data_IF_598442192969
#
_entry.id   IF_598442192969
#
_cell.length_a   1.000
_cell.length_b   1.000
_cell.length_c   1.000
_cell.angle_alpha   90.00
_cell.angle_beta   90.00
_cell.angle_gamma   90.00
#
_symmetry.space_group_name_H-M   'P 1'
#
loop_
_entity.id
_entity.type
_entity.pdbx_description
1 polymer ?
#
# COMPACT_ATOMS: atom_id res chain seq x y z
N UNK A 1 57.01 4.09 47.89
CA UNK A 1 55.98 5.53 48.92
C UNK A 1 55.16 5.32 47.63
N UNK A 2 54.27 5.70 47.89
CA UNK A 2 52.87 5.89 47.37
C UNK A 2 52.11 5.45 46.14
N UNK A 3 50.65 4.57 46.87
CA UNK A 3 50.10 4.44 46.00
C UNK A 3 49.29 5.77 45.35
N UNK A 4 48.54 5.43 44.23
CA UNK A 4 47.68 6.63 43.63
C UNK A 4 46.88 5.29 43.16
N UNK A 5 45.40 5.25 44.10
CA UNK A 5 44.21 4.43 43.35
C UNK A 5 43.41 5.15 42.60
N UNK A 6 43.18 4.72 41.18
CA UNK A 6 41.81 5.62 40.63
C UNK A 6 40.79 4.44 40.72
N UNK A 7 40.01 5.01 41.58
CA UNK A 7 38.36 3.75 41.33
C UNK A 7 37.84 3.72 39.98
N UNK A 8 37.24 2.62 39.79
CA UNK A 8 36.42 2.16 38.42
C UNK A 8 35.08 3.68 39.18
N UNK A 9 34.75 4.13 37.59
CA UNK A 9 33.10 4.63 37.44
C UNK A 9 32.35 3.45 36.13
N UNK A 10 31.44 3.08 36.98
CA UNK A 10 30.47 2.41 36.14
C UNK A 10 29.98 2.86 35.09
N UNK A 11 30.77 2.15 33.60
CA UNK A 11 30.05 2.76 32.11
C UNK A 11 28.57 1.88 32.81
N UNK A 12 27.43 2.07 33.05
CA UNK A 12 25.82 1.49 32.88
C UNK A 12 24.95 2.12 32.62
N UNK A 13 25.44 2.90 31.08
CA UNK A 13 23.69 3.80 30.67
C UNK A 13 23.64 3.67 29.02
N UNK A 14 23.34 2.22 28.83
CA UNK A 14 22.50 1.52 27.40
C UNK A 14 21.67 1.08 27.26
N UNK A 15 20.65 1.39 27.98
CA UNK A 15 19.26 0.62 27.91
C UNK A 15 18.11 1.78 27.97
N UNK A 16 17.87 2.38 27.10
CA UNK A 16 16.79 3.46 26.93
C UNK A 16 16.48 3.49 25.56
N UNK A 17 16.67 2.83 24.27
CA UNK A 17 16.01 2.80 23.38
C UNK A 17 15.30 1.62 22.65
N UNK A 18 14.76 0.74 24.21
CA UNK A 18 14.01 -0.27 22.87
C UNK A 18 12.28 -0.46 23.75
N UNK A 19 12.30 0.59 24.49
CA UNK A 19 10.44 1.29 24.62
C UNK A 19 9.81 2.39 24.16
N UNK A 20 10.21 2.99 23.14
CA UNK A 20 9.89 4.15 22.10
C UNK A 20 8.98 3.76 21.15
N UNK A 21 9.04 2.52 20.48
CA UNK A 21 8.74 2.27 19.64
C UNK A 21 7.01 1.37 19.51
N UNK A 22 6.61 1.24 20.12
CA UNK A 22 4.94 0.99 20.62
C UNK A 22 4.22 2.32 20.07
N UNK A 23 4.27 3.49 20.20
CA UNK A 23 3.76 4.81 20.10
C UNK A 23 3.82 5.40 18.86
N UNK A 24 4.98 5.01 18.04
CA UNK A 24 5.09 5.56 16.58
C UNK A 24 3.84 4.93 15.91
N UNK A 25 3.24 6.47 14.94
CA UNK A 25 2.11 6.05 13.79
C UNK A 25 2.88 5.39 12.45
N UNK A 26 2.22 4.59 11.83
CA UNK A 26 3.42 3.79 10.88
C UNK A 26 2.47 4.25 9.64
N UNK A 27 3.42 5.01 8.36
CA UNK A 27 3.15 5.25 7.37
C UNK A 27 3.43 4.08 6.10
N UNK A 28 2.66 3.58 5.99
CA UNK A 28 3.01 2.75 4.40
C UNK A 28 2.55 3.37 3.14
N UNK A 29 3.55 4.00 2.52
CA UNK A 29 3.74 4.70 1.14
C UNK A 29 4.03 3.51 0.29
N UNK A 30 2.67 3.81 -0.93
CA UNK A 30 2.63 2.57 -2.04
C UNK A 30 2.73 3.29 -2.68
N UNK A 31 2.87 2.91 -3.93
CA UNK A 31 3.09 2.76 -5.28
C UNK A 31 2.45 1.70 -6.04
N UNK A 32 1.60 2.03 -6.97
CA UNK A 32 0.51 0.90 -7.57
C UNK A 32 1.29 1.07 -8.95
N UNK A 33 2.13 0.80 -9.57
CA UNK A 33 2.71 1.07 -11.05
C UNK A 33 1.94 0.56 -12.17
N UNK A 34 1.17 1.17 -13.00
CA UNK A 34 0.33 0.09 -13.32
C UNK A 34 0.84 0.27 -15.11
N UNK A 35 0.88 -0.56 -15.92
CA UNK A 35 1.11 -0.50 -17.51
C UNK A 35 0.44 0.32 -17.85
N UNK A 36 0.83 2.07 -17.72
CA UNK A 36 0.41 3.31 -18.32
C UNK A 36 1.14 4.11 -19.00
N UNK A 37 0.75 4.68 -19.68
CA UNK A 37 1.94 5.20 -20.74
C UNK A 37 2.73 6.49 -20.02
N UNK A 38 3.57 6.69 -19.70
CA UNK A 38 4.65 7.60 -18.61
C UNK A 38 4.93 7.40 -17.63
N UNK A 39 4.15 6.22 -17.03
CA UNK A 39 3.98 5.43 -15.41
C UNK A 39 6.02 5.15 -15.41
N UNK A 40 6.78 4.62 -16.16
CA UNK A 40 8.26 4.92 -16.26
C UNK A 40 8.86 6.44 -15.35
N UNK A 41 8.54 7.32 -16.00
CA UNK A 41 9.13 8.98 -16.11
C UNK A 41 8.46 8.99 -14.70
N UNK A 42 7.11 8.78 -14.67
CA UNK A 42 6.54 9.23 -13.06
C UNK A 42 7.26 8.21 -11.61
N UNK A 43 7.38 6.79 -12.01
CA UNK A 43 8.24 6.08 -11.16
C UNK A 43 9.36 6.65 -10.79
N UNK A 44 10.31 7.44 -11.63
CA UNK A 44 11.60 7.84 -11.22
C UNK A 44 11.91 9.42 -10.49
N UNK A 45 10.12 10.13 -10.58
CA UNK A 45 10.37 11.45 -10.14
C UNK A 45 9.90 11.11 -8.79
N UNK A 46 8.40 9.93 -8.54
CA UNK A 46 8.38 9.18 -6.75
C UNK A 46 9.54 8.82 -6.40
N UNK A 47 10.85 8.10 -6.94
CA UNK A 47 11.90 7.48 -6.49
C UNK A 47 12.26 8.68 -5.87
N UNK A 48 12.68 9.74 -6.18
CA UNK A 48 13.55 11.16 -6.17
C UNK A 48 12.73 11.89 -5.21
N UNK A 49 11.50 12.05 -5.01
CA UNK A 49 10.87 12.14 -3.59
C UNK A 49 11.19 11.19 -2.54
N UNK A 50 11.33 10.12 -2.90
CA UNK A 50 11.07 8.75 -1.56
C UNK A 50 12.49 8.99 -1.01
N UNK A 51 14.18 9.41 -1.84
CA UNK A 51 14.90 9.47 -1.40
C UNK A 51 15.32 10.88 -0.45
N UNK A 52 14.55 12.21 -0.73
CA UNK A 52 14.45 13.19 -0.65
C UNK A 52 13.84 13.15 0.99
N UNK A 53 12.69 12.14 1.14
CA UNK A 53 12.38 12.56 2.53
C UNK A 53 12.57 10.76 3.25
N UNK A 54 14.00 9.96 2.77
CA UNK A 54 14.33 8.58 3.73
C UNK A 54 12.85 8.12 3.56
N UNK A 55 12.10 8.11 2.79
CA UNK A 55 10.81 6.88 2.90
C UNK A 55 11.28 5.54 2.00
N UNK A 56 10.75 4.40 2.54
CA UNK A 56 11.04 3.65 1.94
C UNK A 56 9.64 2.90 1.41
N UNK A 57 9.32 2.93 0.02
CA UNK A 57 8.21 2.83 -0.47
C UNK A 57 7.60 1.03 -0.54
N UNK A 58 6.30 0.51 -0.66
CA UNK A 58 5.88 -0.95 -1.35
C UNK A 58 5.63 -0.41 -2.60
N UNK A 59 6.33 -0.77 -3.96
CA UNK A 59 6.41 -0.68 -5.19
C UNK A 59 5.28 -1.98 -5.31
N UNK A 60 4.12 -1.97 -6.22
CA UNK A 60 3.22 -2.75 -6.73
C UNK A 60 3.35 -2.54 -8.12
N UNK A 61 3.98 -3.43 -8.71
CA UNK A 61 4.29 -3.65 -10.44
C UNK A 61 3.22 -4.64 -11.26
N UNK A 62 2.61 -4.10 -11.93
CA UNK A 62 1.91 -4.68 -13.34
C UNK A 62 2.71 -5.58 -13.91
N UNK A 63 2.98 -6.86 -14.32
CA UNK A 63 3.76 -7.41 -14.52
C UNK A 63 4.61 -7.22 -15.90
N UNK A 64 3.23 -6.84 -16.73
CA UNK A 64 3.45 -6.06 -18.41
C UNK A 64 4.88 -4.85 -17.85
N UNK A 65 4.87 -3.87 -16.79
CA UNK A 65 5.48 -3.31 -16.50
C UNK A 65 7.08 -3.36 -16.15
N UNK A 66 6.67 -4.45 -15.38
CA UNK A 66 8.52 -4.95 -14.53
C UNK A 66 8.98 -5.95 -16.40
N UNK A 67 8.52 -6.52 -17.46
CA UNK A 67 9.29 -6.88 -18.00
C UNK A 67 9.28 -5.80 -19.04
N UNK A 68 8.33 -4.57 -19.20
CA UNK A 68 9.27 -3.47 -20.17
C UNK A 68 10.31 -2.48 -19.78
N UNK A 69 10.06 -2.64 -18.26
CA UNK A 69 11.32 -1.83 -17.71
C UNK A 69 12.10 -2.23 -16.32
N UNK A 70 12.25 -3.61 -16.99
CA UNK A 70 13.33 -4.62 -15.57
C UNK A 70 14.62 -3.86 -14.80
N UNK A 71 15.22 -2.50 -15.44
CA UNK A 71 16.10 -2.15 -14.67
C UNK A 71 15.72 -0.93 -13.92
N UNK A 72 14.52 -0.22 -13.30
CA UNK A 72 13.89 0.53 -12.94
C UNK A 72 13.13 -0.63 -11.66
N UNK A 73 12.89 -1.48 -12.09
CA UNK A 73 12.05 -2.74 -11.17
C UNK A 73 13.29 -2.85 -10.61
N UNK A 74 14.60 -3.12 -10.60
CA UNK A 74 15.90 -3.26 -10.04
C UNK A 74 16.25 -2.63 -9.40
N UNK A 75 16.31 -1.03 -10.19
CA UNK A 75 16.14 -0.01 -9.27
C UNK A 75 15.45 0.80 -7.55
N UNK A 76 14.42 -0.10 -7.76
CA UNK A 76 13.81 -0.27 -6.47
C UNK A 76 14.37 -0.91 -5.73
N UNK A 77 14.49 -1.95 -6.34
CA UNK A 77 14.94 -2.66 -5.48
C UNK A 77 16.36 -2.44 -4.30
N UNK A 78 17.04 -2.13 -5.05
CA UNK A 78 18.25 -1.74 -4.87
C UNK A 78 18.43 -0.15 -4.23
N UNK A 79 17.43 0.29 -4.16
CA UNK A 79 17.00 1.66 -3.28
C UNK A 79 16.53 1.32 -1.88
N UNK A 80 16.56 -0.10 -2.18
CA UNK A 80 15.34 -0.45 -0.48
C UNK A 80 14.19 -0.66 -0.13
N UNK A 81 13.44 -0.31 -1.60
CA UNK A 81 11.96 -0.28 -1.63
C UNK A 81 11.61 -1.55 -1.52
N UNK A 82 10.16 -2.19 -1.10
CA UNK A 82 9.65 -3.41 -1.25
C UNK A 82 8.93 -3.81 -2.34
N UNK A 83 9.00 -4.59 -3.00
CA UNK A 83 8.59 -5.16 -4.56
C UNK A 83 7.28 -6.08 -4.36
N UNK A 84 6.22 -5.76 -4.67
CA UNK A 84 4.91 -6.49 -5.08
C UNK A 84 4.42 -6.55 -6.17
N UNK A 85 3.44 -7.40 -6.66
CA UNK A 85 2.71 -7.20 -7.71
C UNK A 85 1.75 -7.09 -7.57
N UNK A 86 0.63 -6.48 -8.76
CA UNK A 86 -0.57 -5.65 -9.18
C UNK A 86 -1.17 -6.48 -10.53
N UNK A 87 -1.69 -7.58 -10.42
CA UNK A 87 -1.95 -8.47 -11.75
C UNK A 87 -0.71 -8.38 -12.94
N UNK A 88 -1.15 -8.51 -14.02
CA UNK A 88 -0.44 -8.91 -15.10
C UNK A 88 -0.16 -7.91 -15.93
N UNK A 89 -1.28 -6.74 -16.36
CA UNK A 89 -1.74 -6.24 -17.62
C UNK A 89 -2.44 -4.81 -17.21
N UNK A 90 -2.87 -4.76 -16.25
CA UNK A 90 -3.82 -3.89 -15.08
C UNK A 90 -3.22 -1.88 -15.97
N UNK A 91 -3.92 -1.40 -16.50
CA UNK A 91 -3.83 0.12 -16.91
C UNK A 91 -3.33 0.03 -18.38
N UNK A 92 -3.35 -0.80 -19.22
CA UNK A 92 -2.90 -1.06 -20.34
C UNK A 92 -4.03 -0.88 -21.53
N UNK A 93 -3.69 -1.24 -22.79
CA UNK A 93 -4.71 -1.86 -24.03
C UNK A 93 -5.47 -2.78 -23.82
N UNK A 94 -4.96 -3.80 -23.00
CA UNK A 94 -5.90 -5.02 -22.86
C UNK A 94 -7.53 -4.15 -21.57
N UNK A 95 -8.26 -5.39 -21.57
CA UNK A 95 -9.15 -5.45 -20.73
C UNK A 95 -8.35 -5.57 -19.22
N UNK A 96 -8.86 -5.12 -18.28
CA UNK A 96 -8.47 -5.34 -16.39
C UNK A 96 -8.79 -6.25 -16.24
N UNK A 97 -8.07 -6.62 -15.46
CA UNK A 97 -8.21 -7.83 -14.71
C UNK A 97 -8.88 -7.83 -13.70
N UNK A 98 -10.24 -8.64 -13.44
CA UNK A 98 -11.10 -8.73 -12.49
C UNK A 98 -10.87 -9.65 -11.76
N UNK A 99 -10.41 -9.80 -10.57
CA UNK A 99 -10.05 -10.79 -9.73
C UNK A 99 -11.06 -11.08 -8.96
N UNK A 100 -12.26 -10.49 -8.90
CA UNK A 100 -13.41 -10.42 -7.97
C UNK A 100 -14.39 -11.38 -9.05
N UNK A 101 -14.38 -11.51 -10.40
CA UNK A 101 -14.91 -12.44 -10.86
C UNK A 101 -14.25 -13.75 -12.02
N UNK A 102 -12.89 -13.80 -12.06
CA UNK A 102 -12.42 -14.40 -12.76
C UNK A 102 -12.26 -15.62 -12.10
N UNK A 103 -11.98 -16.97 -12.89
CA UNK A 103 -12.06 -18.20 -12.70
C UNK A 103 -10.56 -18.50 -12.00
N UNK A 104 -10.60 -19.53 -10.94
CA UNK A 104 -9.16 -19.77 -10.23
C UNK A 104 -7.83 -19.94 -11.14
N UNK A 105 -7.80 -20.54 -12.13
CA UNK A 105 -6.34 -20.82 -13.06
C UNK A 105 -6.35 -19.44 -14.07
N UNK A 106 -7.24 -18.69 -14.21
CA UNK A 106 -6.89 -17.42 -15.33
C UNK A 106 -5.92 -16.59 -14.09
N UNK A 107 -6.97 -16.54 -12.64
CA UNK A 107 -6.28 -15.57 -11.45
C UNK A 107 -4.70 -16.22 -11.19
N UNK A 108 -4.44 -17.86 -10.88
CA UNK A 108 -2.83 -18.53 -11.05
C UNK A 108 -2.23 -17.64 -12.19
N UNK A 109 -2.67 -17.85 -12.98
CA UNK A 109 -1.92 -17.63 -14.53
C UNK A 109 -1.40 -15.91 -14.44
N UNK A 110 -2.26 -15.03 -14.07
CA UNK A 110 -1.47 -13.56 -14.05
C UNK A 110 -0.72 -13.61 -12.72
N UNK A 111 -1.31 -14.05 -11.80
CA UNK A 111 -0.25 -13.90 -10.21
C UNK A 111 1.67 -14.60 -10.70
N UNK A 112 1.29 -15.86 -11.64
CA UNK A 112 1.97 -16.41 -11.85
C UNK A 112 3.51 -15.62 -12.57
N UNK A 113 2.57 -15.04 -14.18
CA UNK A 113 2.99 -14.73 -14.58
C UNK A 113 3.81 -13.00 -14.50
N UNK A 114 3.05 -12.07 -13.31
CA UNK A 114 3.57 -10.63 -12.51
C UNK A 114 4.89 -11.40 -11.68
N UNK A 115 4.29 -12.07 -10.75
CA UNK A 115 5.67 -13.13 -9.99
C UNK A 115 6.68 -13.04 -10.95
N UNK A 116 6.68 -13.85 -12.01
CA UNK A 116 8.09 -14.40 -12.59
C UNK A 116 8.26 -13.04 -13.37
N UNK A 117 7.97 -12.51 -13.96
CA UNK A 117 8.51 -10.80 -14.00
C UNK A 117 9.40 -9.73 -13.35
N UNK A 118 8.40 -9.75 -12.38
CA UNK A 118 9.07 -9.25 -10.99
C UNK A 118 10.79 -10.06 -10.71
N UNK A 119 10.50 -11.19 -10.29
CA UNK A 119 11.45 -11.97 -10.19
C UNK A 119 12.60 -12.01 -10.72
N UNK A 120 12.27 -12.10 -12.34
CA UNK A 120 13.73 -11.76 -13.53
C UNK A 120 14.33 -10.61 -13.25
N UNK A 121 13.53 -9.17 -12.91
CA UNK A 121 13.91 -8.30 -13.08
C UNK A 121 14.83 -8.03 -12.00
N UNK A 122 14.16 -8.02 -11.23
CA UNK A 122 14.82 -7.81 -9.32
C UNK A 122 15.76 -8.78 -8.99
N UNK A 123 15.53 -10.25 -9.59
CA UNK A 123 16.24 -11.13 -8.94
C UNK A 123 15.64 -11.90 -7.45
N UNK A 124 14.91 -11.38 -6.88
CA UNK A 124 14.02 -11.58 -5.98
C UNK A 124 12.52 -11.95 -5.98
N UNK A 125 12.08 -13.31 -5.63
CA UNK A 125 10.21 -13.53 -5.59
C UNK A 125 9.35 -12.14 -4.37
N UNK A 126 8.78 -11.57 -5.03
CA UNK A 126 7.39 -10.70 -4.41
C UNK A 126 7.15 -11.30 -3.60
N UNK A 127 6.10 -11.30 -3.03
CA UNK A 127 5.66 -12.03 -1.57
C UNK A 127 4.35 -11.10 -1.22
N UNK A 128 4.21 -9.84 -1.48
CA UNK A 128 3.21 -9.13 -1.77
C UNK A 128 2.51 -8.83 -2.46
N UNK A 129 1.25 -8.80 -2.24
CA UNK A 129 0.01 -8.59 -3.90
C UNK A 129 -0.78 -7.39 -3.34
N UNK A 130 -1.07 -6.22 -4.41
CA UNK A 130 -2.31 -5.54 -4.57
C UNK A 130 -3.22 -6.02 -5.61
N UNK A 131 -4.52 -6.44 -5.62
CA UNK A 131 -5.22 -6.49 -6.83
C UNK A 131 -5.47 -5.48 -7.82
N UNK A 132 -5.40 -5.21 -9.21
CA UNK A 132 -5.80 -4.02 -9.72
C UNK A 132 -7.20 -3.52 -9.73
N UNK A 133 -7.54 -2.01 -9.32
CA UNK A 133 -8.57 -1.63 -9.10
C UNK A 133 -9.25 -2.28 -7.53
N UNK A 134 -8.84 -2.33 -6.74
CA UNK A 134 -8.50 -3.36 -5.29
C UNK A 134 -9.93 -4.63 -5.55
N UNK A 135 -9.72 -5.04 -6.52
CA UNK A 135 -10.88 -5.83 -7.25
C UNK A 135 -10.69 -7.24 -6.92
N UNK A 136 -10.74 -7.41 -5.55
CA UNK A 136 -10.30 -9.11 -4.80
C UNK A 136 -11.14 -9.62 -4.50
N UNK A 137 -11.38 -10.97 -4.43
CA UNK A 137 -12.63 -12.20 -4.30
C UNK A 137 -11.88 -12.98 -3.16
N UNK A 138 -12.32 -14.34 -2.80
CA UNK A 138 -12.13 -15.21 -1.74
C UNK A 138 -11.25 -15.94 -2.35
N UNK A 139 -11.57 -16.68 -3.84
CA UNK A 139 -10.77 -17.18 -4.93
C UNK A 139 -9.24 -16.22 -5.14
N UNK A 140 -9.20 -14.96 -4.50
CA UNK A 140 -7.79 -14.88 -4.94
C UNK A 140 -7.14 -15.11 -3.56
N UNK A 141 -7.50 -14.81 -2.83
CA UNK A 141 -6.56 -15.18 -1.49
C UNK A 141 -6.31 -16.72 -1.32
N UNK A 142 -7.41 -17.38 -1.57
CA UNK A 142 -6.47 -18.77 -2.16
C UNK A 142 -5.62 -19.44 -2.54
N UNK A 143 -5.73 -18.37 -3.92
CA UNK A 143 -4.64 -17.94 -5.44
C UNK A 143 -3.07 -18.08 -4.35
N UNK A 144 -3.19 -16.68 -3.64
CA UNK A 144 -2.31 -16.08 -3.11
C UNK A 144 -1.07 -17.05 -2.38
N UNK A 145 -2.27 -17.62 -1.13
CA UNK A 145 -1.76 -18.63 -0.69
C UNK A 145 -0.62 -20.00 -1.17
N UNK A 146 -1.49 -20.47 -1.95
CA UNK A 146 -0.94 -21.22 -2.91
C UNK A 146 0.34 -21.09 -3.58
N UNK A 147 0.38 -19.91 -4.03
CA UNK A 147 1.50 -19.06 -5.17
C UNK A 147 2.58 -18.99 -3.51
N UNK A 148 2.43 -19.31 -2.49
CA UNK A 148 3.33 -18.46 -1.35
C UNK A 148 3.37 -16.92 -1.32
N UNK A 149 2.40 -16.42 -1.46
CA UNK A 149 2.20 -14.62 -0.88
C UNK A 149 2.15 -14.57 0.97
N UNK A 150 2.58 -13.77 1.06
CA UNK A 150 2.30 -13.27 2.89
C UNK A 150 1.84 -12.13 3.01
N UNK A 151 1.40 -11.58 2.19
CA UNK A 151 0.36 -10.29 2.29
C UNK A 151 -0.02 -10.02 1.35
N UNK A 152 -1.45 -9.53 1.44
CA UNK A 152 -1.94 -8.65 0.81
C UNK A 152 -2.39 -7.13 1.10
N UNK A 153 -2.78 -6.34 0.15
CA UNK A 153 -3.15 -4.64 0.06
C UNK A 153 -4.36 -4.47 -0.67
N UNK A 154 -5.16 -5.41 -0.60
CA UNK A 154 -6.58 -4.92 -1.76
C UNK A 154 -7.95 -4.99 -1.12
N UNK A 155 -8.11 -5.09 0.37
CA UNK A 155 -9.44 -5.28 0.97
C UNK A 155 -10.19 -3.44 1.35
N UNK A 156 -10.28 -3.23 0.63
CA UNK A 156 -10.74 -0.86 0.81
C UNK A 156 -11.92 -1.15 2.14
N UNK A 157 -11.15 -1.36 3.47
CA UNK A 157 -11.69 -1.15 4.51
C UNK A 157 -12.38 0.35 4.53
N UNK A 158 -13.75 0.57 5.52
CA UNK A 158 -14.80 1.82 5.16
C UNK A 158 -14.57 2.72 4.21
N UNK A 159 -14.27 2.12 2.86
CA UNK A 159 -14.77 2.69 1.65
C UNK A 159 -15.66 2.96 1.29
N UNK A 160 -16.20 3.84 0.95
CA UNK A 160 -17.50 4.34 -0.04
C UNK A 160 -17.58 4.86 -0.97
N UNK A 161 -17.30 5.10 -2.23
CA UNK A 161 -17.36 5.76 -3.37
C UNK A 161 -17.93 5.65 -4.34
N UNK A 162 -18.73 6.80 -4.34
CA UNK A 162 -20.28 7.28 -4.94
C UNK A 162 -19.51 7.08 -6.14
N UNK A 163 -18.25 7.43 -6.89
CA UNK A 163 -17.80 7.01 -7.96
C UNK A 163 -18.18 6.28 -9.07
N UNK A 164 -18.59 6.36 -10.05
CA UNK A 164 -19.14 5.54 -11.63
C UNK A 164 -20.13 4.42 -11.89
N UNK A 165 -21.00 4.71 -10.48
CA UNK A 165 -22.23 3.78 -10.54
C UNK A 165 -22.08 2.33 -9.74
N UNK A 166 -20.67 2.24 -9.02
CA UNK A 166 -19.85 0.77 -9.09
C UNK A 166 -20.40 1.33 -7.18
N UNK A 167 -21.00 0.47 -6.33
CA UNK A 167 -20.94 0.43 -5.13
C UNK A 167 -20.33 -1.12 -4.58
N UNK A 168 -18.70 -1.20 -5.36
CA UNK A 168 -18.11 -2.44 -5.24
C UNK A 168 -17.78 -2.77 -3.82
N UNK A 169 -17.57 -1.60 -2.94
CA UNK A 169 -16.36 -1.62 -1.94
C UNK A 169 -16.93 -1.77 -1.06
N UNK A 170 -18.58 -1.99 -0.72
CA UNK A 170 -19.57 -1.73 0.39
C UNK A 170 -19.51 -3.17 1.03
N UNK A 171 -19.38 -4.15 0.16
CA UNK A 171 -18.78 -5.73 0.66
C UNK A 171 -17.42 -5.59 1.75
N UNK A 172 -16.63 -4.67 1.32
CA UNK A 172 -15.18 -4.67 2.40
C UNK A 172 -15.78 -3.60 3.29
N UNK A 173 -17.36 -2.75 3.36
CA UNK A 173 -16.66 -1.68 4.39
C UNK A 173 -16.61 -1.81 5.89
N UNK A 174 -17.01 -2.58 6.05
CA UNK A 174 -17.06 -3.38 7.48
C UNK A 174 -15.96 -4.24 8.14
N UNK A 175 -14.62 -4.47 6.87
CA UNK A 175 -13.35 -5.12 7.15
C UNK A 175 -12.73 -4.30 8.47
N UNK A 176 -11.76 -5.32 9.34
CA UNK A 176 -10.71 -4.57 10.04
C UNK A 176 -10.02 -3.58 9.26
N UNK A 177 -9.62 -2.66 9.90
CA UNK A 177 -8.64 -1.26 9.25
C UNK A 177 -7.42 -1.27 9.72
N UNK A 178 -7.22 -2.66 10.74
CA UNK A 178 -5.83 -2.93 10.85
C UNK A 178 -5.39 -3.73 10.04
N UNK A 179 -4.11 -4.00 10.29
CA UNK A 179 -3.41 -5.67 9.72
C UNK A 179 -4.36 -6.57 9.94
N UNK A 180 -4.97 -7.59 9.93
CA UNK A 180 -5.56 -8.62 9.77
C UNK A 180 -5.27 -9.81 9.20
N UNK A 181 -5.55 -11.22 9.34
CA UNK A 181 -5.76 -12.54 8.75
C UNK A 181 -7.19 -12.51 8.29
N UNK A 182 -7.33 -12.65 7.12
CA UNK A 182 -8.89 -12.83 6.55
C UNK A 182 -9.24 -14.45 6.61
N UNK A 183 -10.77 -14.06 6.67
CA UNK A 183 -11.58 -15.65 6.46
C UNK A 183 -11.18 -15.83 5.39
N UNK A 184 -11.16 -17.28 4.84
CA UNK A 184 -11.40 -17.82 3.48
C UNK A 184 -12.27 -17.39 3.29
N UNK A 185 -13.62 -17.79 3.37
CA UNK A 185 -14.97 -17.86 3.06
C UNK A 185 -15.53 -16.42 3.32
N UNK A 186 -14.74 -15.13 3.74
CA UNK A 186 -15.01 -13.60 4.14
C UNK A 186 -14.25 -12.91 3.99
N UNK A 187 -13.38 -12.31 3.15
CA UNK A 187 -12.03 -11.58 3.42
C UNK A 187 -12.62 -9.98 4.00
N UNK A 188 -13.84 -9.86 3.89
CA UNK A 188 -14.39 -8.75 4.94
C UNK A 188 -14.45 -9.20 6.84
N UNK A 189 -14.05 -10.34 6.99
CA UNK A 189 -13.77 -11.21 7.89
C UNK A 189 -12.21 -11.58 8.61
N UNK A 190 -12.26 -11.23 9.99
CA UNK A 190 -10.75 -12.16 10.68
C UNK A 190 -11.04 -13.47 10.40
N UNK A 191 -9.82 -14.16 10.96
CA UNK A 191 -9.97 -15.52 10.13
C UNK A 191 -8.72 -16.57 10.15
N UNK A 192 -8.13 -17.26 9.51
CA UNK A 192 -7.26 -18.04 9.73
C UNK A 192 -6.16 -18.40 8.27
N UNK A 193 -6.58 -17.26 7.66
CA UNK A 193 -5.78 -17.16 6.48
C UNK A 193 -3.92 -17.12 6.78
N UNK A 194 -3.38 -17.67 6.35
CA UNK A 194 -1.08 -17.74 6.27
C UNK A 194 -1.23 -15.89 5.79
N UNK A 195 -2.07 -14.98 4.77
CA UNK A 195 -2.11 -14.12 4.08
C UNK A 195 -1.94 -13.13 5.71
N UNK A 196 -1.54 -12.63 5.85
CA UNK A 196 -1.44 -11.04 6.06
C UNK A 196 -2.14 -9.51 5.04
N UNK A 197 -3.50 -9.02 5.38
CA UNK A 197 -3.96 -8.02 4.65
C UNK A 197 -3.74 -7.11 5.46
N UNK A 198 -3.26 -6.13 4.68
CA UNK A 198 -2.98 -4.45 5.28
C UNK A 198 -3.67 -3.55 4.43
N UNK A 199 -4.72 -2.97 5.00
CA UNK A 199 -5.78 -2.25 4.38
C UNK A 199 -5.34 -1.49 3.53
N UNK A 200 -5.89 -0.87 2.61
CA UNK A 200 -5.26 0.61 2.22
C UNK A 200 -6.57 1.43 2.81
N UNK A 201 -5.96 2.55 3.20
CA UNK A 201 -6.55 3.53 4.26
C UNK A 201 -8.05 4.22 3.85
N UNK A 202 -8.66 4.25 4.27
CA UNK A 202 -10.38 4.97 3.99
C UNK A 202 -10.73 5.44 4.68
N UNK A 203 -11.49 7.23 4.82
CA UNK A 203 -12.83 7.48 5.78
C UNK A 203 -13.71 7.51 4.76
N UNK A 204 -14.57 6.67 4.39
CA UNK A 204 -15.28 6.80 2.97
C UNK A 204 -14.57 6.70 1.72
N UNK A 205 -13.95 7.91 1.49
CA UNK A 205 -12.95 8.20 0.60
C UNK A 205 -11.72 7.41 0.84
N UNK A 206 -10.68 7.23 -0.07
CA UNK A 206 -9.43 6.30 -0.23
C UNK A 206 -8.37 7.58 0.42
N UNK A 207 -7.48 7.11 1.37
CA UNK A 207 -6.24 8.07 1.58
C UNK A 207 -5.31 8.02 0.18
N UNK A 208 -5.34 8.86 -1.08
CA UNK A 208 -4.57 8.51 -1.96
C UNK A 208 -4.20 9.91 -2.68
N UNK A 209 -3.46 9.97 -3.77
CA UNK A 209 -3.30 11.64 -4.13
C UNK A 209 -4.47 11.91 -4.80
N UNK A 210 -5.28 11.36 -5.80
CA UNK A 210 -6.60 11.94 -6.28
C UNK A 210 -7.07 12.39 -5.51
N UNK A 211 -7.49 12.13 -4.09
CA UNK A 211 -8.28 12.55 -2.89
C UNK A 211 -7.21 13.48 -2.57
N UNK A 212 -6.36 13.84 -2.33
CA UNK A 212 -5.63 14.62 -1.99
C UNK A 212 -5.75 16.20 -2.79
N UNK A 213 -5.70 15.72 -3.96
CA UNK A 213 -5.37 16.91 -5.23
C UNK A 213 -7.14 17.48 -4.98
N UNK A 214 -7.99 16.23 -5.19
CA UNK A 214 -9.53 17.13 -4.66
C UNK A 214 -9.99 17.99 -3.55
N UNK A 215 -9.64 17.25 -2.48
CA UNK A 215 -10.27 17.37 -1.69
C UNK A 215 -8.75 18.68 -0.62
N UNK A 216 -7.89 18.82 -0.58
CA UNK A 216 -6.54 19.17 0.02
C UNK A 216 -6.26 18.40 0.75
N UNK A 217 -4.88 19.14 1.68
CA UNK A 217 -4.19 18.64 2.67
C UNK A 217 -4.90 18.93 4.04
N UNK A 218 -5.76 19.89 3.84
CA UNK A 218 -6.83 20.21 5.24
C UNK A 218 -7.43 19.49 5.50
N UNK A 219 -8.35 18.33 4.09
CA UNK A 219 -9.29 17.82 4.35
C UNK A 219 -9.01 16.44 4.98
N UNK A 220 -8.03 15.75 3.80
CA UNK A 220 -7.30 14.74 4.06
C UNK A 220 -6.88 14.21 5.37
N UNK A 221 -5.97 15.65 6.18
CA UNK A 221 -5.74 15.38 6.89
C UNK A 221 -6.76 15.37 8.68
N UNK A 222 -7.59 15.97 8.28
CA UNK A 222 -9.14 15.54 9.36
C UNK A 222 -8.99 13.91 8.77
N UNK A 223 -9.52 13.41 7.70
CA UNK A 223 -9.43 11.84 7.67
C UNK A 223 -8.03 11.11 8.11
N UNK A 224 -6.94 11.26 8.27
CA UNK A 224 -6.37 10.97 8.53
C UNK A 224 -6.13 11.01 10.36
N UNK A 225 -6.46 11.67 10.65
CA UNK A 225 -6.80 12.11 11.82
C UNK A 225 -7.49 10.96 12.75
N UNK A 226 -9.00 11.10 11.68
CA UNK A 226 -9.80 10.28 12.14
C UNK A 226 -9.60 8.54 12.67
N UNK A 227 -8.78 8.10 11.36
CA UNK A 227 -8.39 6.81 10.86
C UNK A 227 -7.09 6.13 11.78
N UNK A 228 -6.28 7.14 12.56
CA UNK A 228 -5.06 6.57 13.08
C UNK A 228 -5.90 7.02 14.78
N UNK A 229 -6.64 7.21 15.11
CA UNK A 229 -7.14 7.25 16.28
C UNK A 229 -7.52 5.56 16.86
N UNK A 230 -8.09 5.08 16.17
CA UNK A 230 -8.36 3.08 16.27
C UNK A 230 -6.93 2.28 15.58
N UNK A 231 -6.34 2.86 14.53
CA UNK A 231 -5.21 2.06 13.77
C UNK A 231 -3.83 2.17 14.07
N UNK A 232 -3.40 3.37 14.36
CA UNK A 232 -2.30 3.70 14.04
C UNK A 232 -1.53 3.31 12.66
N UNK A 233 -2.04 2.76 11.91
CA UNK A 233 -1.52 2.48 10.48
C UNK A 233 -2.20 3.16 9.55
N UNK A 234 -1.35 3.83 8.29
CA UNK A 234 -1.84 4.31 7.34
C UNK A 234 -1.18 4.11 6.07
N UNK A 235 -1.92 3.71 5.41
CA UNK A 235 -1.61 2.98 3.97
C UNK A 235 -2.00 3.92 3.22
N UNK A 236 -0.71 4.83 2.37
CA UNK A 236 -1.20 5.80 1.05
C UNK A 236 -0.97 4.75 -0.28
N UNK A 237 -1.80 5.51 -0.87
CA UNK A 237 -1.27 5.12 -2.49
C UNK A 237 -1.51 6.31 -3.41
N UNK A 238 -0.43 6.04 -4.02
CA UNK A 238 -0.25 7.02 -5.54
C UNK A 238 -0.02 6.06 -7.05
N UNK A 239 -0.17 6.53 -8.01
CA UNK A 239 0.01 5.53 -9.37
C UNK A 239 1.06 6.76 -10.23
N UNK A 240 1.87 6.08 -10.79
CA UNK A 240 3.27 6.81 -11.09
C UNK A 240 2.58 7.76 -12.02
N UNK A 241 1.61 7.32 -13.01
CA UNK A 241 1.04 8.12 -13.89
C UNK A 241 0.52 9.17 -14.14
N UNK A 242 0.35 9.75 -12.70
CA UNK A 242 -0.11 10.97 -12.34
C UNK A 242 1.13 12.07 -11.94
N UNK A 243 2.01 11.68 -12.63
CA UNK A 243 3.10 12.82 -12.06
C UNK A 243 3.99 12.72 -13.15
N UNK A 244 3.41 12.52 -14.49
CA UNK A 244 3.44 12.95 -15.97
C UNK A 244 2.66 14.05 -16.95
N UNK A 245 3.15 14.84 -17.72
CA UNK A 245 2.16 15.57 -18.53
C UNK A 245 1.30 14.54 -19.09
N UNK A 246 0.19 14.75 -18.88
CA UNK A 246 -0.98 13.96 -19.74
C UNK A 246 -0.67 14.32 -21.43
N UNK A 247 -0.30 15.68 -21.94
CA UNK A 247 -0.45 16.08 -23.53
C UNK A 247 1.10 15.36 -23.79
N UNK A 248 1.50 14.98 -23.12
CA UNK A 248 2.62 14.70 -23.80
C UNK A 248 3.12 13.16 -24.35
N UNK A 249 2.21 12.32 -23.77
CA UNK A 249 1.78 10.70 -23.72
C UNK A 249 0.43 9.97 -24.66
N UNK A 250 1.02 9.39 -25.08
CA UNK A 250 0.09 8.67 -25.95
C UNK A 250 -0.49 7.94 -25.32
N UNK A 251 -1.91 8.30 -24.65
CA UNK A 251 -2.77 7.73 -23.97
C UNK A 251 -3.74 6.96 -25.28
N UNK A 252 -4.61 5.50 -24.37
CA UNK A 252 -5.84 4.70 -25.26
C UNK A 252 -6.87 5.43 -25.06
N UNK A 253 -8.12 5.73 -26.24
CA UNK A 253 -8.47 6.44 -26.19
C UNK A 253 -9.97 5.66 -25.14
N UNK A 254 -9.90 4.80 -24.25
CA UNK A 254 -10.61 3.97 -23.38
C UNK A 254 -9.64 4.43 -21.90
N UNK A 255 -8.86 5.69 -22.02
CA UNK A 255 -8.36 5.87 -21.01
C UNK A 255 -9.62 7.32 -20.37
N UNK A 256 -10.18 7.16 -19.26
CA UNK A 256 -10.92 8.09 -18.99
C UNK A 256 -10.78 9.29 -18.73
N UNK A 257 -11.44 10.84 -19.19
CA UNK A 257 -10.69 11.98 -19.20
C UNK A 257 -10.80 12.69 -17.65
N UNK A 258 -11.32 11.85 -16.76
CA UNK A 258 -10.74 11.92 -15.12
C UNK A 258 -9.10 11.52 -15.02
N UNK A 259 -8.80 10.36 -15.29
CA UNK A 259 -7.67 10.12 -15.39
C UNK A 259 -6.45 10.82 -15.94
N UNK A 260 -6.48 11.25 -17.18
CA UNK A 260 -6.04 12.23 -17.94
C UNK A 260 -5.83 13.44 -16.77
N UNK A 261 -6.67 14.37 -16.97
CA UNK A 261 -6.92 15.56 -15.96
C UNK A 261 -5.95 15.47 -14.65
N UNK A 262 -6.07 14.42 -13.96
CA UNK A 262 -5.27 13.88 -12.56
C UNK A 262 -3.81 13.89 -12.80
N UNK A 263 -3.11 13.90 -14.00
CA UNK A 263 -1.68 13.88 -14.53
C UNK A 263 -1.79 15.28 -14.67
N UNK A 264 -0.22 15.62 -13.72
CA UNK A 264 0.63 16.58 -13.46
C UNK A 264 1.74 16.13 -12.95
N UNK A 265 3.14 16.99 -13.48
CA UNK A 265 4.39 16.59 -12.51
C UNK A 265 4.54 17.70 -11.31
N UNK A 266 3.81 18.47 -11.09
CA UNK A 266 3.44 19.24 -10.26
C UNK A 266 2.69 18.08 -8.44
N UNK A 267 2.30 16.97 -9.12
CA UNK A 267 1.40 16.35 -8.08
C UNK A 267 2.67 16.14 -7.16
N UNK A 268 3.98 16.26 -7.80
CA UNK A 268 5.09 15.57 -6.82
C UNK A 268 5.19 16.59 -5.16
N UNK A 269 5.34 18.16 -5.41
CA UNK A 269 4.68 18.95 -4.53
C UNK A 269 4.03 18.48 -3.60
N UNK A 270 2.68 17.92 -4.32
CA UNK A 270 1.48 17.64 -3.03
C UNK A 270 1.82 16.50 -2.08
N UNK A 271 2.80 15.49 -2.34
CA UNK A 271 3.55 14.58 -1.99
C UNK A 271 4.03 14.79 -1.15
N UNK A 272 5.10 15.88 -1.27
CA UNK A 272 6.11 16.71 -0.09
C UNK A 272 4.95 17.21 0.67
N UNK A 273 4.36 18.10 0.32
CA UNK A 273 3.22 18.28 1.60
C UNK A 273 2.89 17.31 2.24
N UNK A 274 2.30 16.25 1.87
CA UNK A 274 1.55 15.50 2.87
C UNK A 274 2.53 14.75 3.55
N UNK A 275 3.57 14.49 3.17
CA UNK A 275 4.92 13.90 3.86
C UNK A 275 5.50 14.67 5.24
N UNK A 276 5.60 15.82 4.47
CA UNK A 276 5.94 17.32 5.60
C UNK A 276 4.98 17.30 7.07
N UNK A 277 3.50 17.13 6.54
CA UNK A 277 2.54 17.24 7.15
C UNK A 277 2.31 15.94 8.26
N UNK A 278 2.29 15.24 7.55
CA UNK A 278 2.62 13.22 8.48
C UNK A 278 3.94 13.07 9.48
N UNK A 279 5.01 13.36 8.98
CA UNK A 279 6.50 13.45 9.55
C UNK A 279 6.29 14.36 10.43
N UNK A 280 5.91 15.96 10.94
CA UNK A 280 5.52 16.42 11.88
C UNK A 280 4.15 16.21 13.14
N UNK A 281 3.85 14.71 12.42
CA UNK A 281 2.72 14.51 13.44
C UNK A 281 3.17 13.33 14.43
N UNK A 282 4.44 12.81 13.85
CA UNK A 282 4.89 11.34 14.85
C UNK A 282 4.74 10.48 13.54
N UNK A 283 4.80 10.53 12.41
CA UNK A 283 4.70 8.95 11.56
C UNK A 283 5.74 8.88 11.00
N UNK A 284 5.60 7.39 11.07
CA UNK A 284 7.35 6.62 10.65
C UNK A 284 6.86 6.15 9.53
N UNK A 285 7.91 5.98 8.37
CA UNK A 285 7.94 5.20 7.23
C UNK A 285 7.96 3.85 7.83
N UNK A 286 7.27 2.75 7.47
CA UNK A 286 7.12 1.49 7.55
C UNK A 286 7.10 0.26 6.05
N UNK A 287 7.57 -0.23 5.93
CA UNK A 287 7.47 -1.73 4.96
C UNK A 287 6.16 -2.05 5.65
N UNK A 288 5.27 -2.44 4.16
CA UNK A 288 4.18 -3.70 4.71
C UNK A 288 4.50 -5.38 5.24
N UNK A 289 5.42 -5.66 4.70
CA UNK A 289 6.48 -6.21 5.30
C UNK A 289 6.44 -6.80 6.77
N UNK A 290 6.95 -5.49 7.77
CA UNK A 290 6.85 -5.25 8.86
C UNK A 290 5.36 -4.94 9.58
N UNK A 291 4.29 -5.28 8.94
CA UNK A 291 2.63 -4.84 9.42
C UNK A 291 2.95 -6.28 10.21
N UNK A 292 2.08 -5.67 11.27
CA UNK A 292 1.74 -7.34 12.26
C UNK A 292 0.39 -7.15 12.67
N UNK A 293 -0.27 -8.27 12.97
CA UNK A 293 -1.47 -8.22 13.04
C UNK A 293 -1.57 -8.01 15.12
N UNK A 294 -2.33 -6.96 15.21
CA UNK A 294 -3.11 -7.07 16.73
C UNK A 294 -3.19 -8.19 17.24
N UNK A 295 -2.42 -8.42 18.33
CA UNK A 295 -3.06 -9.51 18.68
C UNK A 295 -4.19 -8.78 19.66
N UNK A 296 -5.59 -9.91 19.30
CA UNK A 296 -6.91 -10.16 19.91
C UNK A 296 -6.83 -10.23 21.61
N UNK A 297 -6.79 -9.03 22.18
CA UNK A 297 -6.90 -8.77 24.20
C UNK A 297 -7.81 -9.84 24.44
N UNK A 298 -8.11 -11.23 24.17
CA UNK A 298 -9.33 -11.58 24.75
C UNK A 298 -9.74 -11.61 25.69
N UNK A 299 -9.09 -10.86 26.44
CA UNK A 299 -9.23 -9.89 28.28
C UNK A 299 -10.58 -9.16 27.64
N UNK A 300 -10.78 -8.38 27.05
CA UNK A 300 -11.80 -7.17 26.86
C UNK A 300 -13.13 -8.20 26.25
N UNK A 301 -14.29 -7.82 27.00
CA UNK A 301 -15.29 -8.33 26.23
C UNK A 301 -15.77 -7.80 25.28
N UNK A 302 -16.39 -8.67 23.91
CA UNK A 302 -16.77 -8.04 22.97
C UNK A 302 -17.90 -7.42 23.28
N UNK A 303 -17.89 -6.58 22.94
CA UNK A 303 -19.35 -5.42 23.38
C UNK A 303 -20.06 -5.41 21.92
N UNK A 304 -20.59 -6.51 21.84
CA UNK A 304 -21.92 -6.34 20.49
C UNK A 304 -22.60 -5.14 20.56
N UNK A 305 -22.37 -3.89 20.14
CA UNK A 305 -23.43 -2.85 19.81
C UNK A 305 -24.10 -3.27 19.22
N UNK A 306 -25.50 -3.83 19.83
CA UNK A 306 -26.76 -4.02 19.32
C UNK A 306 -27.01 -2.42 18.78
N UNK A 307 -27.16 -2.53 17.17
CA UNK A 307 -28.25 -1.45 16.51
C UNK A 307 -29.14 -1.65 16.95
N UNK A 308 -29.72 -0.14 17.63
CA UNK A 308 -30.51 0.21 17.86
C UNK A 308 -31.17 0.93 16.21
N UNK A 309 -32.19 0.65 16.14
CA UNK A 309 -32.63 1.66 14.50
C UNK A 309 -33.52 2.83 14.82
#
# INVERSE_FOLDING_TARGET
MQQNQWAGRDANSHDGRAHASNSAKQLYFTIDCDWVPGSQTGLEALLACCDRYHVKATVFFAGRFAEAYPDLVRECHRRGHQLGTHGWAHGGLEKDEDFRTAGLEQQRQWIRRATEAVQQAAGIRPVIFRAPNLWIGETTLRVLEEEGYLYDSSVPARRFDFGFGRVHYLKYFWAPSQPYRPSELDLSASGASTITEVPPSACLFPINLATLRVLGLSVLGRMIHWIVRDSRHLVFYCHPSEFVHARQQQFPRAMSKWNRWGMCPENVSLVEELLDYLFCRDFVPAHIMHATVPQLDLRQPVVLRAGGF
#
